data_IF_068072253141
#
_entry.id   IF_068072253141
#
_cell.length_a   1.000
_cell.length_b   1.000
_cell.length_c   1.000
_cell.angle_alpha   90.00
_cell.angle_beta   90.00
_cell.angle_gamma   90.00
#
_symmetry.space_group_name_H-M   'P 1'
#
loop_
_entity.id
_entity.type
_entity.pdbx_description
1 polymer ?
#
# COMPACT_ATOMS: atom_id res chain seq x y z
N UNK A 1 10.22 -2.48 2.22
CA UNK A 1 8.94 -2.99 2.10
C UNK A 1 8.83 -4.60 2.27
N UNK A 2 9.93 -5.32 1.57
CA UNK A 2 9.94 -6.44 1.91
C UNK A 2 9.70 -7.52 3.65
N UNK A 3 10.28 -6.85 4.61
CA UNK A 3 9.89 -7.44 5.75
C UNK A 3 8.67 -6.76 6.13
N UNK A 4 7.47 -5.95 5.62
CA UNK A 4 6.67 -5.28 6.39
C UNK A 4 5.37 -6.27 5.36
N UNK A 5 5.66 -6.57 4.35
CA UNK A 5 4.75 -7.76 3.36
C UNK A 5 5.17 -9.44 4.31
N UNK A 6 6.43 -9.41 4.97
CA UNK A 6 6.25 -10.88 5.56
C UNK A 6 5.39 -10.81 6.59
N UNK A 7 5.91 -9.72 7.31
CA UNK A 7 5.02 -9.54 8.94
C UNK A 7 3.87 -9.27 8.75
N UNK A 8 3.05 -8.48 7.85
CA UNK A 8 1.67 -8.90 7.37
C UNK A 8 1.32 -10.26 6.73
N UNK A 9 1.93 -10.81 6.09
CA UNK A 9 1.50 -12.20 6.11
C UNK A 9 1.28 -13.05 7.27
N UNK A 10 2.27 -12.82 8.22
CA UNK A 10 2.41 -13.86 9.33
C UNK A 10 1.13 -13.27 10.16
N UNK A 11 1.16 -12.14 10.16
CA UNK A 11 -0.38 -11.37 10.94
C UNK A 11 -1.39 -11.66 10.43
N UNK A 12 -1.71 -12.08 8.80
CA UNK A 12 -2.79 -12.48 8.44
C UNK A 12 -2.93 -13.71 8.27
N UNK A 13 -2.34 -14.67 8.27
CA UNK A 13 -1.95 -16.24 8.43
C UNK A 13 -2.45 -16.56 9.96
N UNK A 14 -2.30 -15.70 10.99
CA UNK A 14 -2.24 -16.34 12.45
C UNK A 14 -3.70 -16.60 12.71
N UNK A 15 -3.32 -17.74 13.21
CA UNK A 15 -4.88 -18.44 13.82
C UNK A 15 -5.63 -17.99 14.57
N UNK A 16 -4.96 -16.91 15.86
CA UNK A 16 -5.95 -16.66 16.86
C UNK A 16 -6.17 -15.40 16.11
N UNK A 17 -5.75 -14.90 15.20
CA UNK A 17 -6.29 -13.48 14.40
C UNK A 17 -6.75 -13.82 13.25
N UNK A 18 -7.01 -15.11 12.94
CA UNK A 18 -8.15 -15.44 11.73
C UNK A 18 -9.73 -14.61 11.82
N UNK A 19 -10.25 -14.67 12.64
CA UNK A 19 -11.66 -14.20 12.53
C UNK A 19 -12.00 -13.04 12.92
N UNK A 20 -11.03 -12.04 13.03
CA UNK A 20 -11.07 -10.54 12.95
C UNK A 20 -10.91 -9.90 11.96
N UNK A 21 -11.60 -8.98 11.50
CA UNK A 21 -11.11 -7.97 10.32
C UNK A 21 -9.55 -7.42 10.64
N UNK A 22 -8.95 -6.97 9.51
CA UNK A 22 -7.58 -6.18 10.17
C UNK A 22 -8.17 -4.88 9.18
N UNK A 23 -7.70 -4.18 9.88
CA UNK A 23 -7.57 -2.56 9.64
C UNK A 23 -5.93 -2.38 8.98
N UNK A 24 -5.81 -1.60 8.03
CA UNK A 24 -4.01 -1.35 7.89
C UNK A 24 -4.01 -0.19 7.57
N UNK A 25 -3.10 0.74 8.10
CA UNK A 25 -2.72 2.39 7.95
C UNK A 25 -1.38 1.96 6.89
N UNK A 26 -1.73 2.62 5.83
CA UNK A 26 -0.43 3.06 5.05
C UNK A 26 0.00 4.54 5.07
N UNK A 27 0.97 4.89 6.18
CA UNK A 27 1.33 5.91 6.95
C UNK A 27 2.77 6.63 6.06
N UNK A 28 2.99 7.68 6.08
CA UNK A 28 3.86 8.67 5.69
C UNK A 28 3.93 8.73 3.96
N UNK A 29 2.06 8.70 3.64
CA UNK A 29 2.51 9.25 2.47
C UNK A 29 2.72 10.79 1.58
N UNK A 30 2.76 11.45 2.34
CA UNK A 30 3.93 12.73 2.26
C UNK A 30 5.27 12.25 1.55
N UNK A 31 5.68 11.26 2.89
CA UNK A 31 7.50 11.17 2.07
C UNK A 31 7.07 9.49 1.06
N UNK A 32 6.42 9.46 0.99
CA UNK A 32 6.31 8.28 -0.23
C UNK A 32 6.20 9.11 -2.05
N UNK A 33 5.05 9.83 -1.54
CA UNK A 33 5.09 10.86 -2.81
C UNK A 33 6.99 11.59 -3.18
N UNK A 34 7.30 11.69 -2.41
CA UNK A 34 8.47 13.12 -2.42
C UNK A 34 9.38 11.53 -2.68
N UNK A 35 9.24 10.68 -2.12
CA UNK A 35 10.62 9.55 -3.12
C UNK A 35 10.20 8.74 -4.59
N UNK A 36 8.77 9.30 -4.11
CA UNK A 36 8.58 8.53 -5.54
C UNK A 36 9.11 8.83 -7.50
N UNK A 37 9.73 10.58 -6.86
CA UNK A 37 10.51 11.55 -8.20
C UNK A 37 11.59 11.03 -7.93
N UNK A 38 11.81 10.56 -6.55
CA UNK A 38 14.36 10.38 -6.71
C UNK A 38 14.26 8.93 -7.26
N UNK A 39 13.43 8.20 -6.25
CA UNK A 39 13.32 6.71 -6.46
C UNK A 39 12.31 6.06 -7.19
N UNK A 40 12.27 5.74 -8.08
CA UNK A 40 11.25 5.23 -8.89
C UNK A 40 10.77 3.81 -8.55
N UNK A 41 9.33 3.60 -8.29
CA UNK A 41 9.00 2.18 -8.09
C UNK A 41 9.33 0.92 -8.40
N UNK A 42 9.14 1.24 -10.20
CA UNK A 42 10.17 -0.04 -10.89
C UNK A 42 11.24 -0.41 -10.77
N UNK A 43 12.08 0.15 -10.13
CA UNK A 43 13.70 -0.21 -9.66
C UNK A 43 13.25 -1.30 -8.33
N UNK A 44 12.30 -1.15 -7.88
CA UNK A 44 12.39 -2.16 -6.63
C UNK A 44 11.18 -3.20 -7.27
N UNK A 45 9.79 -2.69 -7.99
CA UNK A 45 8.50 -3.93 -8.40
C UNK A 45 8.82 -3.93 -9.82
N UNK A 46 9.84 -4.14 -10.71
CA UNK A 46 9.85 -4.02 -12.22
C UNK A 46 7.99 -4.05 -12.81
N UNK A 47 7.28 -4.96 -12.08
CA UNK A 47 5.72 -5.14 -12.45
C UNK A 47 5.23 -3.70 -12.23
N UNK A 48 5.31 -2.62 -11.51
CA UNK A 48 4.99 -1.24 -11.75
C UNK A 48 5.29 -0.66 -12.93
N UNK A 49 6.23 -1.02 -13.97
CA UNK A 49 6.08 -0.57 -14.78
C UNK A 49 4.95 -0.69 -15.85
N UNK A 50 4.24 -1.90 -15.77
CA UNK A 50 2.71 -1.72 -16.71
C UNK A 50 1.70 -0.77 -16.21
N UNK A 51 1.85 0.12 -14.72
CA UNK A 51 0.77 0.36 -14.85
C UNK A 51 1.92 2.32 -15.21
N UNK A 52 2.58 2.39 -15.53
CA UNK A 52 3.48 3.40 -15.82
C UNK A 52 2.46 3.94 -17.62
N UNK A 53 2.15 5.14 -17.36
CA UNK A 53 2.08 5.94 -19.50
C UNK A 53 3.14 6.93 -18.90
N UNK A 54 3.16 7.39 -20.13
CA UNK A 54 4.54 8.47 -20.78
C UNK A 54 3.83 9.86 -20.56
N UNK A 55 2.79 10.02 -20.30
CA UNK A 55 1.83 11.36 -20.58
C UNK A 55 1.12 11.28 -18.97
N UNK A 56 1.39 10.48 -17.90
CA UNK A 56 0.95 10.49 -16.50
C UNK A 56 1.50 12.19 -15.75
N UNK A 57 0.49 12.80 -15.17
CA UNK A 57 0.64 13.58 -14.00
C UNK A 57 1.59 13.42 -13.13
N UNK A 58 2.09 13.78 -12.06
CA UNK A 58 2.64 13.51 -10.56
C UNK A 58 1.52 12.64 -9.79
N UNK A 59 0.49 13.53 -9.81
CA UNK A 59 -0.87 13.67 -8.98
C UNK A 59 -1.06 11.75 -9.56
N UNK A 60 -1.52 11.82 -10.69
CA UNK A 60 -2.19 10.06 -11.36
C UNK A 60 -0.86 9.60 -11.16
N UNK A 61 0.53 8.76 -10.71
CA UNK A 61 1.74 8.42 -10.82
C UNK A 61 1.75 8.47 -9.12
N UNK A 62 0.76 8.87 -8.85
CA UNK A 62 0.86 9.18 -7.17
C UNK A 62 -0.10 7.92 -6.50
N UNK A 63 -1.20 8.35 -7.39
CA UNK A 63 -2.74 7.32 -7.32
C UNK A 63 -2.40 5.93 -7.13
N UNK A 64 -1.56 6.01 -8.41
CA UNK A 64 -1.44 4.15 -9.53
C UNK A 64 -0.53 3.24 -8.31
N UNK A 65 0.39 4.71 -7.95
CA UNK A 65 1.62 3.78 -6.86
C UNK A 65 0.92 3.35 -5.74
N UNK A 66 0.15 4.30 -5.39
CA UNK A 66 -1.04 3.61 -3.96
C UNK A 66 -1.45 2.37 -3.87
N UNK A 67 -2.30 2.49 -5.09
CA UNK A 67 -3.14 1.59 -5.78
C UNK A 67 -2.31 -0.15 -6.09
N UNK A 68 -0.97 0.24 -6.68
CA UNK A 68 0.39 -0.40 -6.48
C UNK A 68 0.35 -1.31 -5.35
N UNK A 69 0.43 -0.69 -4.60
CA UNK A 69 1.15 -1.07 -3.17
C UNK A 69 0.24 -1.40 -2.21
N UNK A 70 -1.98 -1.21 -2.58
CA UNK A 70 -2.92 -1.76 -1.91
C UNK A 70 -2.80 -3.16 -2.48
N UNK A 71 -2.39 -3.21 -3.97
CA UNK A 71 -2.39 -4.56 -4.79
C UNK A 71 -1.68 -5.40 -4.31
N UNK A 72 -0.87 -4.94 -3.98
CA UNK A 72 0.53 -6.02 -3.01
C UNK A 72 -0.01 -6.57 -1.82
N UNK A 73 -0.23 -6.06 -0.87
CA UNK A 73 -1.20 -6.79 0.24
C UNK A 73 -2.79 -7.67 0.04
N UNK A 74 -3.31 -7.09 -1.02
CA UNK A 74 -4.15 -7.64 -1.30
C UNK A 74 -4.36 -9.20 -2.06
N UNK A 75 -2.89 -9.15 -2.66
CA UNK A 75 -2.70 -10.57 -3.12
C UNK A 75 -2.20 -11.80 -2.15
N UNK A 76 -1.84 -11.05 -1.02
CA UNK A 76 -1.88 -11.98 0.19
C UNK A 76 -2.83 -12.74 0.56
N UNK A 77 -3.87 -11.86 0.60
CA UNK A 77 -5.79 -12.51 0.83
C UNK A 77 -5.51 -13.28 -0.17
N UNK A 78 -5.33 -13.34 -1.41
CA UNK A 78 -6.05 -14.50 -2.76
C UNK A 78 -7.11 -14.39 -1.93
N UNK A 79 -7.63 -15.82 -2.07
CA UNK A 79 -9.60 -16.02 -2.03
C UNK A 79 -9.57 -16.13 -0.70
N UNK A 80 -9.27 -15.40 0.36
CA UNK A 80 -9.66 -15.53 1.79
C UNK A 80 -10.63 -14.13 1.33
N UNK A 81 -11.79 -14.03 2.00
CA UNK A 81 -13.08 -13.72 2.15
C UNK A 81 -13.08 -12.36 2.88
N UNK A 82 -12.03 -12.74 4.24
CA UNK A 82 -11.66 -11.96 5.50
C UNK A 82 -11.58 -10.41 5.10
N UNK A 83 -12.55 -9.58 5.58
CA UNK A 83 -12.38 -8.38 5.21
C UNK A 83 -10.64 -7.60 5.84
N UNK A 84 -10.37 -6.79 4.35
CA UNK A 84 -9.01 -5.82 5.36
C UNK A 84 -9.12 -4.60 4.58
N UNK A 85 -9.24 -3.71 5.84
CA UNK A 85 -9.50 -2.33 5.13
C UNK A 85 -8.08 -1.54 5.13
N UNK A 86 -7.67 -0.97 4.00
CA UNK A 86 -6.59 -0.33 3.85
C UNK A 86 -6.72 1.62 3.48
N UNK A 87 -6.73 2.22 4.63
CA UNK A 87 -6.42 3.59 4.43
C UNK A 87 -4.96 4.30 5.03
N UNK A 88 -5.01 5.13 3.57
CA UNK A 88 -3.78 6.06 3.89
C UNK A 88 -3.64 7.11 4.92
N UNK A 89 -2.81 7.10 5.12
CA UNK A 89 -2.97 8.19 6.33
C UNK A 89 -1.42 9.08 5.96
N UNK A 90 -1.62 10.25 6.36
CA UNK A 90 -0.70 11.44 6.57
C UNK A 90 -0.24 11.32 8.22
N UNK A 91 0.43 10.94 9.05
CA UNK A 91 0.76 11.20 10.64
C UNK A 91 1.05 12.72 10.57
N UNK A 92 1.72 13.05 9.34
CA UNK A 92 2.35 14.64 9.95
C UNK A 92 1.14 15.73 9.58
N UNK A 93 -0.09 15.25 9.47
CA UNK A 93 -1.21 15.96 8.83
C UNK A 93 -2.36 15.44 9.65
N UNK A 94 -2.37 16.65 10.73
CA UNK A 94 -3.51 16.31 11.50
C UNK A 94 -4.96 16.47 11.23
N UNK A 95 -5.09 16.86 9.60
CA UNK A 95 -6.38 16.57 9.38
C UNK A 95 -6.82 15.37 8.67
N UNK A 96 -6.32 14.45 8.58
CA UNK A 96 -6.58 13.19 8.00
C UNK A 96 -7.14 11.92 9.31
N UNK A 97 -7.36 11.93 10.30
CA UNK A 97 -7.93 11.37 11.32
C UNK A 97 -9.46 11.64 11.71
N UNK A 98 -10.14 12.25 10.81
CA UNK A 98 -11.81 12.31 11.04
C UNK A 98 -12.48 11.99 9.70
N UNK A 99 -12.79 11.33 8.86
CA UNK A 99 -13.83 10.78 8.52
C UNK A 99 -14.36 9.21 8.78
#
# INVERSE_FOLDING_TARGET
MTDTKDLFKQIYRNKFLRPSSLIMFLNKMDIFAEKLKYAPLENFYPEFKKELNDEMTDEELFDVAIDFVKSLFSKIKGNDRRPLYMHTTNATDTRNVGE
#
